data_IF_955441876693
#
_entry.id   IF_955441876693
#
_cell.length_a   1.000
_cell.length_b   1.000
_cell.length_c   1.000
_cell.angle_alpha   90.00
_cell.angle_beta   90.00
_cell.angle_gamma   90.00
#
_symmetry.space_group_name_H-M   'P 1'
#
loop_
_entity.id
_entity.type
_entity.pdbx_description
1 polymer ?
#
# COMPACT_ATOMS: atom_id res chain seq x y z
N UNK A 1 1.55 15.60 7.86
CA UNK A 1 1.87 14.39 8.73
C UNK A 1 2.18 13.28 8.48
N UNK A 2 2.66 12.75 9.14
CA UNK A 2 4.06 11.14 9.04
C UNK A 2 3.25 10.03 9.55
N UNK A 3 3.62 9.16 8.78
CA UNK A 3 3.28 7.70 9.29
C UNK A 3 4.25 7.47 10.45
N UNK A 4 3.57 6.74 11.29
CA UNK A 4 4.74 5.91 12.33
C UNK A 4 5.19 4.86 11.50
N UNK A 5 6.69 4.21 12.22
CA UNK A 5 6.75 2.89 11.64
C UNK A 5 5.61 1.94 11.83
N UNK A 6 5.23 1.76 13.40
CA UNK A 6 3.65 0.75 13.54
C UNK A 6 2.45 0.97 12.54
N UNK A 7 2.19 2.00 12.18
CA UNK A 7 1.18 2.60 11.68
C UNK A 7 1.73 2.10 9.98
N UNK A 8 2.88 2.49 9.59
CA UNK A 8 2.88 1.31 8.04
C UNK A 8 3.10 0.23 8.24
N UNK A 9 3.91 -0.18 9.28
CA UNK A 9 3.84 -1.99 9.36
C UNK A 9 2.51 -2.20 9.37
N UNK A 10 1.33 -1.61 10.18
CA UNK A 10 -0.02 -1.94 10.28
C UNK A 10 -0.76 -2.39 8.75
N UNK A 11 -0.44 -1.25 8.08
CA UNK A 11 -1.11 -0.95 6.47
C UNK A 11 -0.31 -1.75 5.80
N UNK A 12 0.96 -2.10 5.90
CA UNK A 12 1.62 -3.52 4.99
C UNK A 12 0.80 -4.43 5.26
N UNK A 13 1.03 -4.89 6.24
CA UNK A 13 0.16 -6.34 6.72
C UNK A 13 -1.57 -6.54 6.17
N UNK A 14 -2.34 -5.39 6.50
CA UNK A 14 -3.53 -5.14 5.88
C UNK A 14 -3.66 -5.18 4.14
N UNK A 15 -2.55 -4.77 3.68
CA UNK A 15 -2.45 -5.07 1.84
C UNK A 15 -2.11 -6.44 2.07
N UNK A 16 -1.05 -7.12 2.51
CA UNK A 16 -0.45 -8.81 2.66
C UNK A 16 -1.53 -9.19 2.90
N UNK A 17 -2.30 -9.21 3.99
CA UNK A 17 -3.56 -9.98 4.30
C UNK A 17 -5.15 -10.07 3.14
N UNK A 18 -5.25 -9.09 3.06
CA UNK A 18 -6.25 -8.50 1.58
C UNK A 18 -5.51 -9.52 0.21
N UNK A 19 -4.69 -9.23 -0.08
CA UNK A 19 -3.51 -9.68 -1.63
C UNK A 19 -2.54 -10.46 -1.62
N UNK A 20 -3.03 -11.68 -0.62
CA UNK A 20 -2.04 -13.00 -0.77
C UNK A 20 -1.05 -13.20 -1.57
N UNK A 21 -1.53 -12.79 -2.69
CA UNK A 21 -0.23 -12.69 -4.50
C UNK A 21 1.18 -11.77 -4.29
N UNK A 22 1.10 -10.79 -3.08
CA UNK A 22 2.49 -10.15 -2.65
C UNK A 22 2.94 -10.72 -1.85
N UNK A 23 4.27 -11.68 -2.70
CA UNK A 23 5.04 -12.31 -1.39
C UNK A 23 5.89 -11.24 -1.06
N UNK A 24 6.17 -10.45 -0.96
CA UNK A 24 7.37 -9.25 -0.23
C UNK A 24 6.25 -7.67 -0.63
N UNK A 25 6.22 -7.04 0.63
CA UNK A 25 5.84 -5.40 0.47
C UNK A 25 6.90 -4.43 1.08
N UNK A 26 7.59 -3.60 0.67
CA UNK A 26 8.56 -2.82 1.18
C UNK A 26 8.03 -1.53 1.40
N UNK A 27 8.59 -0.92 2.23
CA UNK A 27 8.23 0.64 2.33
C UNK A 27 8.98 1.27 1.63
N UNK A 28 8.94 2.25 0.80
CA UNK A 28 9.86 2.98 0.18
C UNK A 28 9.89 4.45 0.35
N UNK A 29 8.75 5.28 0.88
CA UNK A 29 8.54 6.72 1.29
C UNK A 29 7.56 7.24 1.23
N UNK A 30 7.16 8.08 2.23
CA UNK A 30 6.39 8.57 2.39
C UNK A 30 6.64 10.37 1.84
N UNK A 31 4.88 10.77 1.79
CA UNK A 31 4.30 12.26 1.12
C UNK A 31 3.46 12.91 2.18
N UNK A 32 3.35 14.30 1.89
CA UNK A 32 1.94 14.50 2.60
C UNK A 32 0.44 14.06 2.31
N UNK A 33 0.75 13.12 0.49
CA UNK A 33 -0.68 12.59 0.15
C UNK A 33 -0.55 11.03 0.79
N UNK A 34 0.26 10.60 1.17
CA UNK A 34 0.51 8.70 2.06
C UNK A 34 1.28 8.46 1.93
N UNK A 35 1.95 7.00 2.03
CA UNK A 35 2.74 5.95 1.94
C UNK A 35 2.77 5.79 0.18
N UNK A 36 4.07 5.65 -0.54
CA UNK A 36 4.45 4.76 -1.61
C UNK A 36 5.53 2.94 -0.81
N UNK A 37 4.65 2.05 -1.45
CA UNK A 37 5.18 1.18 -1.36
C UNK A 37 5.37 0.05 -2.54
N UNK A 38 6.67 -0.72 -2.44
CA UNK A 38 6.95 -1.64 -3.21
C UNK A 38 6.53 -2.80 -3.34
N UNK A 39 5.94 -3.74 -4.51
CA UNK A 39 5.30 -4.88 -3.90
C UNK A 39 5.73 -6.12 -4.58
N UNK A 40 6.03 -7.12 -4.44
CA UNK A 40 6.84 -8.41 -5.53
C UNK A 40 5.45 -9.32 -5.14
N UNK A 41 5.06 -9.51 -6.54
CA UNK A 41 4.35 -10.72 -6.49
C UNK A 41 4.92 -11.93 -7.16
N UNK A 42 3.78 -13.20 -7.02
CA UNK A 42 4.56 -14.25 -7.02
C UNK A 42 5.08 -14.68 -8.67
N UNK A 43 4.78 -14.32 -9.16
CA UNK A 43 5.58 -14.39 -10.78
C UNK A 43 6.85 -13.26 -10.46
N UNK A 44 7.32 -12.62 -9.63
CA UNK A 44 8.39 -11.64 -9.72
C UNK A 44 8.11 -10.33 -10.22
N UNK A 45 6.83 -10.10 -10.36
CA UNK A 45 6.49 -8.79 -11.01
C UNK A 45 6.90 -7.35 -9.98
N UNK A 46 7.45 -7.00 -10.60
CA UNK A 46 7.58 -5.21 -9.64
C UNK A 46 6.06 -4.38 -9.46
N UNK A 47 5.33 -4.33 -8.71
CA UNK A 47 4.27 -3.57 -8.63
C UNK A 47 4.86 -2.27 -7.44
N UNK A 48 4.22 -1.27 -8.00
CA UNK A 48 3.90 -0.06 -7.26
C UNK A 48 2.92 0.14 -6.47
N UNK A 49 2.57 0.54 -5.33
CA UNK A 49 1.51 0.89 -4.61
C UNK A 49 1.39 2.10 -3.80
N UNK A 50 0.56 2.67 -3.40
CA UNK A 50 0.40 3.96 -3.13
C UNK A 50 -1.06 3.60 -2.08
N UNK A 51 -1.14 4.28 -0.69
CA UNK A 51 -1.63 3.98 0.10
C UNK A 51 -1.69 5.44 0.68
N UNK A 52 -2.54 6.41 0.43
CA UNK A 52 -3.31 7.47 0.75
C UNK A 52 -3.84 8.20 2.43
N UNK A 53 -3.76 9.01 2.44
CA UNK A 53 -3.88 9.44 3.98
C UNK A 53 -5.48 8.84 4.18
N UNK A 54 -6.19 9.19 3.23
CA UNK A 54 -7.72 8.39 3.66
C UNK A 54 -7.81 6.86 3.69
N UNK A 55 -7.06 5.95 3.36
CA UNK A 55 -6.81 5.08 3.40
C UNK A 55 -7.22 4.16 2.02
N UNK A 56 -7.19 4.89 1.27
CA UNK A 56 -7.52 4.26 -0.41
C UNK A 56 -6.30 4.01 -1.04
N UNK A 57 -5.83 2.35 -2.14
CA UNK A 57 -5.21 2.26 -1.76
C UNK A 57 -5.07 2.01 -3.57
N UNK A 58 -3.76 2.48 -4.43
CA UNK A 58 -3.64 2.39 -5.95
C UNK A 58 -2.38 2.04 -6.07
N UNK A 59 -2.79 0.91 -7.13
CA UNK A 59 -1.51 0.42 -8.20
C UNK A 59 -0.99 1.07 -9.01
N UNK A 60 0.32 0.65 -9.36
CA UNK A 60 0.68 1.67 -10.67
C UNK A 60 0.73 0.32 -12.03
N UNK A 61 0.01 0.81 -13.03
CA UNK A 61 0.39 0.14 -14.18
C UNK A 61 -0.15 0.65 -15.52
N UNK A 62 0.55 0.22 -16.49
CA UNK A 62 0.59 1.03 -17.69
C UNK A 62 0.90 2.39 -17.90
N UNK A 63 2.06 2.61 -16.75
CA UNK A 63 2.30 4.83 -16.89
C UNK A 63 0.95 4.86 -16.03
N UNK A 64 -0.02 4.37 -15.44
CA UNK A 64 -1.16 5.01 -14.56
C UNK A 64 -1.34 4.57 -13.32
N UNK A 65 -2.02 5.64 -12.35
CA UNK A 65 -2.42 4.86 -10.82
C UNK A 65 -3.83 4.51 -11.30
N UNK A 66 -3.76 3.89 -10.78
CA UNK A 66 -5.51 2.75 -10.33
C UNK A 66 -5.71 3.05 -9.14
N UNK A 67 -7.55 3.12 -8.99
CA UNK A 67 -7.31 2.88 -7.30
C UNK A 67 -7.77 1.69 -7.51
N UNK A 68 -7.20 0.63 -6.73
CA UNK A 68 -7.93 -0.74 -5.78
C UNK A 68 -8.98 -1.01 -5.53
N UNK A 69 -10.06 -1.09 -6.42
CA UNK A 69 -11.52 -1.19 -6.04
C UNK A 69 -11.59 -1.60 -4.81
N UNK A 70 -12.63 -1.94 -3.52
CA UNK A 70 -12.61 -2.78 -2.68
C UNK A 70 -11.50 -2.80 -1.64
N UNK A 71 -10.39 -1.75 -1.59
CA UNK A 71 -9.59 -1.87 -0.45
C UNK A 71 -9.57 -0.44 -0.05
N UNK A 72 -9.98 -0.21 1.50
CA UNK A 72 -10.45 1.39 2.34
C UNK A 72 -9.88 0.60 3.47
N UNK A 73 -8.38 0.85 3.67
CA UNK A 73 -7.43 0.86 4.91
C UNK A 73 -8.19 1.63 5.96
N UNK A 74 -8.91 2.04 7.28
CA UNK A 74 -9.65 2.31 8.18
C UNK A 74 -8.79 1.68 9.00
N UNK A 75 -7.62 2.88 9.99
CA UNK A 75 -7.25 2.88 11.49
C UNK A 75 -8.58 2.35 12.03
N UNK A 76 -8.99 1.20 12.64
CA UNK A 76 -10.25 0.81 13.71
C UNK A 76 -10.01 1.45 15.26
N UNK A 77 -9.09 2.70 15.47
CA UNK A 77 -8.26 2.64 16.41
C UNK A 77 -8.19 4.69 16.41
N UNK A 78 -8.77 5.10 15.71
CA UNK A 78 -8.56 6.47 16.30
C UNK A 78 -9.34 7.20 16.91
#
# INVERSE_FOLDING_TARGET
MSYTKLQIDNRIQAIHDRYSNFQSIIFQRQDDSGIYLLAMESDNQENYLRLTLTGRLYYHRDNEWRIVNNFIYRDLNE
#
